data_IF_051179723305
#
_entry.id   IF_051179723305
#
_cell.length_a   1.000
_cell.length_b   1.000
_cell.length_c   1.000
_cell.angle_alpha   90.00
_cell.angle_beta   90.00
_cell.angle_gamma   90.00
#
_symmetry.space_group_name_H-M   'P 1'
#
loop_
_entity.id
_entity.type
_entity.pdbx_description
1 polymer ?
#
# COMPACT_ATOMS: atom_id res chain seq x y z
N UNK A 1 2.80 -19.03 -22.18
CA UNK A 1 1.53 -20.33 -21.03
C UNK A 1 0.32 -18.79 -20.94
N UNK A 2 -0.81 -19.52 -21.97
CA UNK A 2 -1.96 -18.74 -21.37
C UNK A 2 -2.68 -19.22 -20.34
N UNK A 3 -2.72 -19.78 -19.57
CA UNK A 3 -3.00 -20.32 -18.23
C UNK A 3 -3.17 -19.40 -17.18
N UNK A 4 -1.78 -18.62 -16.97
CA UNK A 4 -1.16 -17.88 -15.78
C UNK A 4 -2.61 -16.47 -15.81
N UNK A 5 -2.38 -15.69 -17.18
CA UNK A 5 -3.31 -15.01 -16.76
C UNK A 5 -4.73 -15.16 -16.36
N UNK A 6 -5.47 -16.11 -16.99
CA UNK A 6 -6.45 -16.66 -16.50
C UNK A 6 -6.80 -17.33 -15.04
N UNK A 7 -6.01 -17.92 -14.37
CA UNK A 7 -5.65 -18.28 -12.68
C UNK A 7 -5.58 -16.96 -12.25
N UNK A 8 -5.20 -15.82 -12.44
CA UNK A 8 -4.77 -14.45 -11.70
C UNK A 8 -5.63 -13.82 -11.94
N UNK A 9 -6.69 -13.99 -13.14
CA UNK A 9 -8.18 -12.93 -12.97
C UNK A 9 -9.14 -14.06 -12.34
N UNK A 10 -9.14 -15.31 -11.99
CA UNK A 10 -10.11 -15.83 -11.43
C UNK A 10 -9.92 -15.62 -9.62
N UNK A 11 -8.07 -15.74 -9.07
CA UNK A 11 -7.62 -15.43 -8.15
C UNK A 11 -8.32 -14.09 -7.12
N UNK A 12 -8.39 -12.72 -8.55
CA UNK A 12 -8.99 -11.56 -8.44
C UNK A 12 -9.85 -11.73 -8.00
N UNK A 13 -10.93 -11.84 -8.17
CA UNK A 13 -12.28 -12.43 -8.83
C UNK A 13 -12.58 -12.30 -7.31
N UNK A 14 -12.38 -14.03 -7.04
CA UNK A 14 -12.50 -14.52 -5.73
C UNK A 14 -12.26 -13.78 -4.68
N UNK A 15 -11.21 -13.04 -4.57
CA UNK A 15 -10.66 -12.15 -3.49
C UNK A 15 -11.34 -11.14 -3.03
N UNK A 16 -11.68 -10.09 -4.31
CA UNK A 16 -13.13 -9.62 -4.38
C UNK A 16 -13.93 -9.95 -3.67
N UNK A 17 -15.12 -11.34 -3.94
CA UNK A 17 -16.05 -11.33 -3.38
C UNK A 17 -16.30 -11.91 -2.24
N UNK A 18 -14.83 -12.57 -1.29
CA UNK A 18 -14.82 -12.64 -0.09
C UNK A 18 -14.19 -11.82 0.88
N UNK A 19 -13.70 -10.66 -0.23
CA UNK A 19 -13.08 -9.43 1.41
C UNK A 19 -11.54 -9.46 0.99
N UNK A 20 -11.07 -10.61 0.35
CA UNK A 20 -9.25 -10.83 0.59
C UNK A 20 -8.65 -10.00 0.29
N UNK A 21 -7.47 -9.85 0.68
CA UNK A 21 -6.49 -8.59 0.17
C UNK A 21 -6.02 -9.38 -1.01
N UNK A 22 -5.48 -9.20 -1.98
CA UNK A 22 -5.10 -9.79 -3.61
C UNK A 22 -3.70 -8.83 -4.03
N UNK A 23 -2.81 -9.77 -4.43
CA UNK A 23 -1.62 -9.06 -4.39
C UNK A 23 -1.28 -10.30 -6.06
N UNK A 24 -1.47 -9.27 -7.14
CA UNK A 24 -0.74 -10.09 -8.40
C UNK A 24 0.59 -10.13 -8.72
N UNK A 25 1.27 -10.57 -7.93
CA UNK A 25 2.41 -11.20 -8.61
C UNK A 25 2.90 -11.31 -9.70
N UNK A 26 2.27 -12.00 -10.67
CA UNK A 26 2.67 -11.91 -12.06
C UNK A 26 2.74 -10.57 -12.72
N UNK A 27 1.52 -10.10 -12.49
CA UNK A 27 1.89 -8.56 -13.45
C UNK A 27 3.44 -7.46 -12.54
N UNK A 28 3.29 -7.58 -11.48
CA UNK A 28 4.28 -7.00 -10.45
C UNK A 28 5.68 -7.43 -10.37
N UNK A 29 5.92 -8.56 -11.00
CA UNK A 29 6.82 -9.11 -12.29
C UNK A 29 7.35 -8.98 -13.07
N UNK A 30 6.24 -8.24 -14.30
CA UNK A 30 6.36 -7.83 -15.52
C UNK A 30 5.61 -8.89 -16.14
N UNK A 31 4.79 -9.78 -16.06
CA UNK A 31 3.69 -10.09 -17.26
C UNK A 31 4.30 -11.55 -17.47
N UNK A 32 3.86 -11.21 -18.70
CA UNK A 32 4.17 -12.40 -19.77
C UNK A 32 5.68 -12.29 -20.03
N UNK A 33 6.10 -13.17 -20.31
CA UNK A 33 7.76 -13.33 -20.60
C UNK A 33 8.50 -12.92 -19.52
N UNK A 34 8.56 -12.83 -18.19
CA UNK A 34 8.79 -12.54 -17.83
C UNK A 34 10.36 -13.66 -17.04
N UNK A 35 9.61 -14.45 -17.09
CA UNK A 35 10.69 -15.81 -16.18
C UNK A 35 11.70 -16.34 -17.19
N UNK A 36 11.46 -15.83 -18.54
CA UNK A 36 12.44 -15.90 -19.48
C UNK A 36 13.67 -14.71 -19.58
N UNK A 37 12.87 -13.51 -18.65
CA UNK A 37 13.99 -12.43 -18.82
C UNK A 37 15.17 -12.82 -17.54
N UNK A 38 14.10 -13.41 -16.81
CA UNK A 38 14.97 -13.49 -15.29
C UNK A 38 15.78 -14.78 -15.50
N UNK A 39 15.79 -14.92 -16.05
CA UNK A 39 16.95 -16.66 -16.52
C UNK A 39 17.87 -16.12 -17.10
N UNK A 40 18.09 -14.78 -18.01
CA UNK A 40 19.15 -15.50 -18.72
C UNK A 40 20.01 -13.44 -18.26
N UNK A 41 19.45 -12.98 -16.84
CA UNK A 41 20.25 -12.56 -15.95
C UNK A 41 20.98 -12.59 -15.71
N UNK A 42 22.69 -11.68 -15.27
CA UNK A 42 23.73 -12.01 -14.70
C UNK A 42 23.72 -11.40 -13.19
N UNK A 43 23.25 -11.91 -11.92
CA UNK A 43 23.23 -13.27 -11.60
C UNK A 43 21.46 -14.00 -12.35
N UNK A 44 21.17 -14.80 -12.29
CA UNK A 44 19.89 -15.22 -12.61
C UNK A 44 18.80 -15.70 -12.14
N UNK A 45 17.73 -14.67 -11.89
CA UNK A 45 16.75 -14.65 -10.49
C UNK A 45 15.60 -15.56 -10.47
N UNK A 46 15.91 -16.66 -11.93
CA UNK A 46 14.89 -17.41 -11.42
C UNK A 46 15.60 -19.09 -12.00
N UNK A 47 15.57 -20.10 -11.47
CA UNK A 47 16.05 -21.27 -11.81
C UNK A 47 15.57 -21.61 -13.18
N UNK A 48 16.45 -23.34 -13.69
CA UNK A 48 16.38 -23.46 -14.47
C UNK A 48 15.52 -24.13 -14.92
N UNK A 49 14.43 -24.42 -14.01
CA UNK A 49 13.00 -24.95 -14.17
C UNK A 49 12.12 -23.65 -14.81
N UNK A 50 12.34 -22.38 -14.72
CA UNK A 50 11.33 -21.34 -14.69
C UNK A 50 10.62 -21.09 -13.86
N UNK A 51 10.57 -22.11 -12.94
CA UNK A 51 9.87 -21.55 -11.71
C UNK A 51 10.02 -21.34 -10.33
N UNK A 52 11.19 -21.35 -9.68
CA UNK A 52 11.35 -21.50 -8.66
C UNK A 52 12.51 -20.40 -8.30
N UNK A 53 12.38 -19.12 -7.35
CA UNK A 53 12.97 -18.30 -8.41
C UNK A 53 14.31 -18.35 -7.77
N UNK A 54 15.30 -17.60 -7.71
CA UNK A 54 16.72 -17.67 -7.09
C UNK A 54 16.62 -16.83 -5.72
N UNK A 55 17.11 -16.65 -4.32
CA UNK A 55 17.33 -15.81 -3.94
C UNK A 55 17.14 -14.48 -4.11
N UNK A 56 17.52 -13.81 -5.22
CA UNK A 56 17.78 -12.69 -5.80
C UNK A 56 16.65 -12.19 -6.22
N UNK A 57 15.94 -13.22 -7.04
CA UNK A 57 14.24 -13.22 -7.43
C UNK A 57 13.06 -13.13 -6.57
N UNK A 58 13.79 -13.83 -5.23
CA UNK A 58 12.75 -14.02 -4.09
C UNK A 58 12.89 -12.81 -3.23
N UNK A 59 13.67 -11.93 -3.19
CA UNK A 59 14.34 -11.03 -2.65
C UNK A 59 13.24 -9.83 -3.60
N UNK A 60 13.25 -9.48 -4.68
CA UNK A 60 12.63 -8.87 -5.07
C UNK A 60 11.09 -8.65 -4.94
N UNK A 61 10.66 -9.90 -5.53
CA UNK A 61 9.25 -10.48 -5.29
C UNK A 61 8.90 -9.96 -3.57
N UNK A 62 9.48 -10.44 -2.56
CA UNK A 62 9.21 -9.94 -1.49
C UNK A 62 9.44 -8.42 -1.26
N UNK A 63 10.44 -7.33 -2.39
CA UNK A 63 10.40 -6.20 -2.27
C UNK A 63 9.10 -5.52 -2.86
N UNK A 64 8.38 -5.79 -3.95
CA UNK A 64 7.45 -5.27 -4.14
C UNK A 64 6.22 -5.61 -3.59
N UNK A 65 6.01 -7.04 -3.20
CA UNK A 65 5.15 -7.14 -2.10
C UNK A 65 5.00 -6.52 -0.77
N UNK A 66 5.73 -5.88 -0.48
CA UNK A 66 5.78 -5.47 0.81
C UNK A 66 5.80 -3.94 0.28
N UNK A 67 6.36 -3.30 -0.94
CA UNK A 67 5.85 -1.60 -1.24
C UNK A 67 4.22 -1.23 -1.39
N UNK A 68 3.56 -2.59 -2.36
CA UNK A 68 2.26 -2.15 -2.17
C UNK A 68 1.31 -2.65 -0.88
N UNK A 69 1.69 -3.38 0.43
CA UNK A 69 1.70 -3.28 1.32
C UNK A 69 1.41 -2.09 2.50
N UNK A 70 2.53 -1.83 1.77
CA UNK A 70 2.48 0.05 2.69
C UNK A 70 1.39 0.65 2.01
N UNK A 71 1.90 1.02 1.01
CA UNK A 71 1.04 1.54 0.03
C UNK A 71 -0.62 1.51 0.65
N UNK A 72 -1.08 0.38 0.55
CA UNK A 72 -2.12 -0.12 1.38
C UNK A 72 -2.63 0.28 2.45
N UNK A 73 -2.17 0.28 3.27
CA UNK A 73 -1.71 0.41 4.98
C UNK A 73 -1.94 2.22 4.40
N UNK A 74 -1.32 2.69 3.93
CA UNK A 74 -1.09 4.32 4.26
C UNK A 74 -2.44 4.66 3.58
N UNK A 75 -2.71 4.48 2.95
CA UNK A 75 -4.39 4.61 1.95
C UNK A 75 -5.52 3.88 2.90
N UNK A 76 -5.24 3.16 3.57
CA UNK A 76 -6.59 2.65 4.56
C UNK A 76 -6.50 3.78 5.74
N UNK A 77 -5.30 3.99 6.68
CA UNK A 77 -5.14 4.98 7.61
C UNK A 77 -5.90 6.45 7.21
N UNK A 78 -5.29 7.24 6.43
CA UNK A 78 -5.93 8.12 5.77
C UNK A 78 -7.43 7.82 5.32
N UNK A 79 -8.28 6.75 5.06
CA UNK A 79 -9.20 6.54 4.97
C UNK A 79 -10.22 6.42 6.65
N UNK A 80 -9.35 5.81 7.23
CA UNK A 80 -10.14 5.99 8.29
C UNK A 80 -9.55 6.63 9.22
N UNK A 81 -8.81 7.73 9.78
CA UNK A 81 -8.23 8.68 10.29
C UNK A 81 -9.38 9.66 10.71
N UNK A 82 -9.98 9.41 11.80
CA UNK A 82 -10.91 9.68 12.48
C UNK A 82 -10.65 11.48 11.91
N UNK A 83 -12.34 12.31 11.82
CA UNK A 83 -11.96 13.58 11.47
C UNK A 83 -11.27 14.52 12.50
N UNK A 84 -10.05 14.56 12.58
CA UNK A 84 -9.31 15.23 13.74
C UNK A 84 -10.49 16.87 14.13
N UNK A 85 -10.98 16.06 15.28
CA UNK A 85 -12.23 17.24 16.04
C UNK A 85 -10.68 18.53 16.14
N UNK A 86 -11.17 19.74 15.36
CA UNK A 86 -10.80 20.54 15.77
C UNK A 86 -11.20 21.41 16.52
N UNK A 87 -10.32 21.59 18.03
CA UNK A 87 -10.62 21.77 19.02
C UNK A 87 -10.99 23.44 18.79
N UNK A 88 -12.35 23.82 19.53
CA UNK A 88 -12.81 25.17 19.50
C UNK A 88 -11.81 25.82 19.84
N UNK A 89 -11.39 27.12 19.51
CA UNK A 89 -10.80 28.17 19.61
C UNK A 89 -10.98 28.62 21.26
N UNK A 90 -9.98 28.73 21.92
CA UNK A 90 -9.77 29.09 23.14
C UNK A 90 -10.89 30.35 22.94
N UNK A 91 -11.90 30.97 23.80
CA UNK A 91 -12.63 32.28 23.90
C UNK A 91 -12.03 32.59 25.18
N UNK A 92 -11.25 33.72 24.46
CA UNK A 92 -10.59 34.59 25.29
C UNK A 92 -11.49 35.68 25.67
N UNK A 93 -12.26 35.33 26.94
CA UNK A 93 -13.22 36.53 27.44
C UNK A 93 -12.43 37.63 27.94
N UNK A 94 -12.59 38.47 27.20
CA UNK A 94 -11.90 39.93 27.30
C UNK A 94 -13.13 40.36 28.65
N UNK A 95 -12.43 40.25 29.92
CA UNK A 95 -13.22 41.05 31.08
C UNK A 95 -12.59 42.41 31.18
N UNK A 96 -13.44 43.30 30.67
CA UNK A 96 -13.44 44.65 30.57
C UNK A 96 -13.97 45.15 32.24
N UNK A 97 -12.33 45.53 32.72
CA UNK A 97 -12.37 45.77 34.16
C UNK A 97 -12.57 47.27 33.99
N UNK A 98 -13.89 47.90 33.62
CA UNK A 98 -13.72 49.35 33.83
C UNK A 98 -13.66 49.80 35.01
N UNK A 99 -12.40 50.37 35.45
CA UNK A 99 -12.45 51.09 36.71
C UNK A 99 -12.86 52.59 36.49
N UNK A 100 -14.22 53.08 37.35
CA UNK A 100 -14.58 53.94 37.78
C UNK A 100 -13.73 54.95 38.61
N UNK A 101 -12.89 55.75 37.94
CA UNK A 101 -12.06 56.52 39.05
C UNK A 101 -13.23 57.67 39.41
N UNK A 102 -13.86 58.19 40.19
CA UNK A 102 -14.30 58.77 40.96
C UNK A 102 -13.16 60.08 41.40
N UNK A 103 -13.43 61.33 40.97
CA UNK A 103 -12.82 62.11 41.53
C UNK A 103 -13.69 63.45 42.03
N UNK A 104 -13.46 63.79 43.07
CA UNK A 104 -13.87 65.10 43.83
C UNK A 104 -13.43 66.02 43.22
#
# INVERSE_FOLDING_TARGET
MRAIPEIVAIQQRIAQQTGCGFFNTYQAMGGNGTMGLWYIRHPPMVGADLIHPSPQGARLVAQLFTGQLLIGYERYMQNHSAPQQKLPAPVISETSTQRHLGVQ
#
